data_IF_980090297299
#
_entry.id   IF_980090297299
#
_cell.length_a   1.000
_cell.length_b   1.000
_cell.length_c   1.000
_cell.angle_alpha   90.00
_cell.angle_beta   90.00
_cell.angle_gamma   90.00
#
_symmetry.space_group_name_H-M   'P 1'
#
loop_
_entity.id
_entity.type
_entity.pdbx_description
1 polymer ?
#
# COMPACT_ATOMS: atom_id res chain seq x y z
N UNK A 1 -18.63 5.73 -19.52
CA UNK A 1 -17.54 4.40 -18.91
C UNK A 1 -16.05 5.15 -19.81
N UNK A 2 -15.10 5.79 -18.70
CA UNK A 2 -14.08 5.96 -19.17
C UNK A 2 -12.69 5.07 -18.55
N UNK A 3 -12.43 3.83 -19.33
CA UNK A 3 -11.29 3.09 -18.59
C UNK A 3 -10.05 3.92 -18.28
N UNK A 4 -9.54 3.89 -17.27
CA UNK A 4 -8.30 4.05 -16.88
C UNK A 4 -7.02 3.50 -17.35
N UNK A 5 -6.95 3.54 -18.23
CA UNK A 5 -5.25 2.57 -18.85
C UNK A 5 -4.16 3.19 -17.98
N UNK A 6 -4.39 2.15 -16.92
CA UNK A 6 -2.83 2.18 -16.27
C UNK A 6 -1.61 1.63 -16.95
N UNK A 7 -0.69 2.97 -17.27
CA UNK A 7 0.39 2.18 -18.16
C UNK A 7 1.43 1.49 -17.14
N UNK A 8 1.67 0.46 -17.32
CA UNK A 8 2.33 -0.24 -16.72
C UNK A 8 3.65 0.25 -17.55
N UNK A 9 4.55 1.00 -17.21
CA UNK A 9 5.79 1.71 -17.82
C UNK A 9 6.71 0.04 -17.03
N UNK A 10 7.47 -0.48 -17.87
CA UNK A 10 8.65 -1.32 -17.39
C UNK A 10 9.78 -0.67 -16.83
N UNK A 11 9.93 0.14 -15.60
CA UNK A 11 11.32 0.36 -15.58
C UNK A 11 12.27 -0.51 -15.34
N UNK A 12 13.25 0.01 -16.33
CA UNK A 12 14.73 -0.82 -16.26
C UNK A 12 15.46 -1.00 -14.88
N UNK A 13 16.09 -1.71 -14.46
CA UNK A 13 16.90 -2.14 -13.05
C UNK A 13 18.15 -1.28 -13.43
N UNK A 14 17.68 0.06 -12.89
CA UNK A 14 18.82 1.20 -12.83
C UNK A 14 18.99 0.87 -11.13
N UNK A 15 20.30 0.60 -11.00
CA UNK A 15 21.05 0.62 -9.67
C UNK A 15 21.67 1.89 -9.47
N UNK A 16 21.05 2.17 -8.52
CA UNK A 16 22.05 3.54 -7.57
C UNK A 16 20.85 4.17 -6.50
N UNK A 17 21.05 5.00 -6.01
CA UNK A 17 20.59 6.03 -4.46
C UNK A 17 19.02 6.33 -4.87
N UNK A 18 18.53 5.64 -5.88
CA UNK A 18 17.17 6.19 -5.36
C UNK A 18 16.59 4.74 -5.29
N UNK A 19 17.06 3.71 -4.60
CA UNK A 19 16.68 2.22 -4.49
C UNK A 19 16.45 1.91 -3.15
N UNK A 20 16.26 3.00 -2.25
CA UNK A 20 16.09 2.34 -0.70
C UNK A 20 14.78 1.93 -0.65
N UNK A 21 14.79 1.20 0.40
CA UNK A 21 13.90 0.60 0.97
C UNK A 21 12.52 1.61 1.10
N UNK A 22 12.75 2.56 1.62
CA UNK A 22 11.92 3.48 2.29
C UNK A 22 11.22 4.41 0.66
N UNK A 23 12.32 4.81 -0.26
CA UNK A 23 12.07 5.56 -1.63
C UNK A 23 11.00 4.20 -2.92
N UNK A 24 11.28 3.07 -1.87
CA UNK A 24 10.85 1.83 -2.92
C UNK A 24 9.16 1.82 -1.97
N UNK A 25 8.94 2.15 -0.75
CA UNK A 25 7.37 2.09 -0.20
C UNK A 25 6.82 3.27 -0.87
N UNK A 26 7.45 4.60 -0.37
CA UNK A 26 7.15 5.83 -0.71
C UNK A 26 6.21 5.63 -2.58
N UNK A 27 7.25 5.42 -3.02
CA UNK A 27 6.54 5.43 -4.34
C UNK A 27 5.87 4.68 -4.73
N UNK A 28 5.73 3.30 -4.28
CA UNK A 28 4.27 2.31 -4.14
C UNK A 28 3.05 2.89 -3.68
N UNK A 29 3.15 3.56 -2.63
CA UNK A 29 1.94 4.37 -2.00
C UNK A 29 1.38 5.62 -2.94
N UNK A 30 2.63 6.17 -3.05
CA UNK A 30 1.78 7.22 -4.32
C UNK A 30 1.25 6.33 -5.55
N UNK A 31 1.45 5.88 -5.71
CA UNK A 31 0.46 4.40 -7.20
C UNK A 31 -0.59 4.44 -6.50
N UNK A 32 -1.14 3.98 -4.82
CA UNK A 32 -2.31 3.95 -4.52
C UNK A 32 -3.15 5.62 -4.30
N UNK A 33 -2.35 6.49 -4.62
CA UNK A 33 -2.82 7.64 -3.82
C UNK A 33 -3.47 8.11 -5.05
N UNK A 34 -4.85 8.08 -4.86
CA UNK A 34 -6.22 8.83 -5.60
C UNK A 34 -6.44 10.11 -5.71
N UNK A 35 -5.34 10.80 -4.97
CA UNK A 35 -6.04 12.24 -5.19
C UNK A 35 -6.44 13.08 -4.09
N UNK A 36 -6.84 13.85 -4.00
CA UNK A 36 -7.78 14.91 -3.30
C UNK A 36 -8.94 14.14 -3.36
N UNK A 37 -9.63 13.72 -3.92
CA UNK A 37 -11.18 13.28 -4.76
C UNK A 37 -11.23 11.62 -4.29
N UNK A 38 -10.42 11.00 -3.69
CA UNK A 38 -10.32 9.93 -3.25
C UNK A 38 -11.15 9.53 -2.20
N UNK A 39 -11.15 8.80 -1.51
CA UNK A 39 -12.08 8.65 -0.22
C UNK A 39 -10.87 8.77 1.06
N UNK A 40 -11.80 9.80 1.79
CA UNK A 40 -11.03 10.70 3.29
C UNK A 40 -10.35 9.46 3.68
N UNK A 41 -10.73 8.20 3.55
CA UNK A 41 -10.08 7.23 4.75
C UNK A 41 -9.95 5.60 3.77
N UNK A 42 -9.18 5.58 3.74
CA UNK A 42 -8.20 3.95 2.96
C UNK A 42 -8.30 3.00 3.92
N UNK A 43 -9.01 1.40 4.24
CA UNK A 43 -8.61 1.09 4.88
C UNK A 43 -7.98 -0.75 4.12
N UNK A 44 -6.75 -1.19 4.34
CA UNK A 44 -6.54 -1.73 3.47
C UNK A 44 -5.83 -3.75 4.91
N UNK A 45 -6.75 -4.07 4.62
CA UNK A 45 -6.26 -5.32 5.92
C UNK A 45 -5.04 -6.07 4.88
N UNK A 46 -4.58 -6.37 5.73
CA UNK A 46 -3.20 -7.30 5.42
C UNK A 46 -2.64 -8.55 6.20
N UNK A 47 -4.10 -8.81 6.90
CA UNK A 47 -4.07 -10.35 7.76
C UNK A 47 -5.12 -10.60 8.20
N UNK A 48 -5.25 -11.63 9.00
CA UNK A 48 -6.45 -12.14 9.14
C UNK A 48 -7.85 -12.10 8.39
N UNK A 49 -7.79 -12.22 7.22
CA UNK A 49 -8.76 -12.46 6.10
C UNK A 49 -9.00 -14.12 5.65
N UNK A 50 -10.49 -14.18 6.43
CA UNK A 50 -10.51 -15.40 6.49
C UNK A 50 -9.85 -16.42 6.94
N UNK A 51 -9.25 -16.52 7.97
CA UNK A 51 -9.02 -17.02 8.97
C UNK A 51 -8.66 -16.50 10.63
N UNK A 52 -8.63 -17.13 11.08
CA UNK A 52 -7.91 -16.80 12.54
C UNK A 52 -7.06 -16.66 12.92
N UNK A 53 -6.15 -15.17 13.00
CA UNK A 53 -4.79 -14.97 13.48
C UNK A 53 -4.40 -14.06 12.71
N UNK A 54 -2.99 -13.58 12.99
CA UNK A 54 -2.27 -12.86 12.07
C UNK A 54 -2.83 -11.25 11.81
N UNK A 55 -4.08 -10.81 12.73
CA UNK A 55 -4.90 -9.61 12.06
C UNK A 55 -3.84 -8.78 12.31
N UNK A 56 -3.87 -7.64 10.99
CA UNK A 56 -2.91 -6.39 10.82
C UNK A 56 -3.56 -5.49 9.78
N UNK A 57 -3.74 -4.39 9.89
CA UNK A 57 -4.91 -3.73 8.63
C UNK A 57 -3.67 -1.89 8.80
N UNK A 58 -3.82 -1.80 8.07
CA UNK A 58 -3.51 0.00 7.65
C UNK A 58 -4.84 0.81 7.33
N UNK A 59 -4.53 1.68 7.53
CA UNK A 59 -5.80 2.80 7.75
C UNK A 59 -4.99 4.14 7.64
N UNK A 60 -5.31 4.60 6.37
CA UNK A 60 -4.79 5.68 5.36
C UNK A 60 -5.58 6.90 5.39
N UNK A 61 -4.64 8.06 5.08
CA UNK A 61 -5.18 9.45 4.91
C UNK A 61 -4.06 9.84 4.14
N UNK A 62 -4.68 10.34 3.02
CA UNK A 62 -3.82 11.18 2.25
C UNK A 62 -2.46 10.33 1.71
N UNK A 63 -0.75 10.50 2.26
CA UNK A 63 0.43 9.56 2.25
C UNK A 63 0.53 9.03 2.93
N UNK A 64 -0.03 9.35 4.33
CA UNK A 64 0.05 8.70 5.39
C UNK A 64 -0.80 7.56 5.66
N UNK A 65 -0.06 6.49 6.45
CA UNK A 65 -0.54 5.12 7.20
C UNK A 65 -0.57 5.30 8.40
N UNK A 66 -1.32 4.54 9.04
CA UNK A 66 -1.67 4.08 10.84
C UNK A 66 -1.70 2.65 10.38
N UNK A 67 -0.53 1.50 11.06
CA UNK A 67 -0.74 0.12 11.01
C UNK A 67 -1.62 0.16 12.27
N UNK A 68 -2.63 -0.74 12.50
CA UNK A 68 -3.35 -1.38 14.06
C UNK A 68 -3.17 -2.53 13.75
N UNK A 69 -2.68 -3.08 14.79
CA UNK A 69 -2.66 -4.54 15.67
C UNK A 69 -0.95 -5.36 14.83
N UNK A 70 -0.49 -6.34 15.25
CA UNK A 70 0.59 -6.83 14.73
C UNK A 70 0.66 -8.36 14.88
N UNK A 71 -0.57 -9.12 15.28
CA UNK A 71 -1.09 -10.35 15.56
C UNK A 71 -0.21 -11.54 14.64
N UNK A 72 -0.06 -12.35 15.35
CA UNK A 72 0.83 -13.58 15.24
C UNK A 72 -0.43 -14.73 14.97
N UNK A 73 -0.01 -15.89 14.44
CA UNK A 73 -1.09 -17.69 14.58
C UNK A 73 -0.31 -18.28 15.47
N UNK A 74 -0.75 -19.02 16.33
CA UNK A 74 -0.13 -20.01 16.64
C UNK A 74 -0.09 -21.33 16.26
N UNK A 75 0.31 -22.59 15.97
CA UNK A 75 0.35 -23.64 15.77
C UNK A 75 -0.63 -24.81 16.78
#
# INVERSE_FOLDING_TARGET
>A
ARTSKLSSKNSGKLEGAGKSIEDAVQRKMEQFYEGPGGPPLRILPIGGLGEIGMNCMLVGHYDRYIMIDAGVMFP
#
